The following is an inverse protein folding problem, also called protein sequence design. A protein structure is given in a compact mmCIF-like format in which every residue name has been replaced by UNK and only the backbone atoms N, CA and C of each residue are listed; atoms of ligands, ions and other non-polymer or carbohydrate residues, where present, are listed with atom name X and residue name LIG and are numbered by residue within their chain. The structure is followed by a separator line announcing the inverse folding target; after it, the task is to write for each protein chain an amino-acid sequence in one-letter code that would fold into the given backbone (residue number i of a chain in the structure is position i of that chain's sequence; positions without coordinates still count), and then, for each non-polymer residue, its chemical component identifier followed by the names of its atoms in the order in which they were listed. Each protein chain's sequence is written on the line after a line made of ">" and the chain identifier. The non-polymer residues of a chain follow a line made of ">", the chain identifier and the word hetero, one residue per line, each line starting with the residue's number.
data_IF_617509105946
#
_entry.id   IF_617509105946
#
_cell.length_a   1.000
_cell.length_b   1.000
_cell.length_c   1.000
_cell.angle_alpha   90.00
_cell.angle_beta   90.00
_cell.angle_gamma   90.00
#
_symmetry.space_group_name_H-M   'P 1'
#
loop_
_entity.id
_entity.type
_entity.pdbx_description
1 polymer ?
#
# COMPACT_ATOMS: atom_id res chain seq x y z
N UNK A 1 -11.30 27.58 -7.68
CA UNK A 1 -10.39 26.50 -7.85
C UNK A 1 -10.90 25.28 -7.38
N UNK A 2 -11.15 23.79 -7.32
CA UNK A 2 -11.28 23.15 -7.00
C UNK A 2 -10.25 22.41 -6.06
N UNK A 3 -10.44 21.56 -4.92
CA UNK A 3 -9.28 21.26 -3.97
C UNK A 3 -8.43 20.07 -4.62
N UNK A 4 -7.06 20.37 -4.52
CA UNK A 4 -6.07 19.24 -5.43
C UNK A 4 -5.96 17.96 -4.32
N UNK A 5 -6.54 16.71 -4.71
CA UNK A 5 -5.91 15.53 -4.03
C UNK A 5 -4.53 14.86 -4.90
N UNK A 6 -3.58 14.50 -4.13
CA UNK A 6 -3.04 13.77 -4.50
C UNK A 6 -2.94 12.29 -3.90
N UNK A 7 -2.84 11.27 -4.99
CA UNK A 7 -2.83 9.53 -4.35
C UNK A 7 -1.86 9.22 -4.55
N UNK A 8 -0.86 8.99 -3.44
CA UNK A 8 0.41 8.03 -3.38
C UNK A 8 -0.03 6.67 -3.34
N UNK A 9 0.25 5.99 -4.38
CA UNK A 9 0.31 4.51 -4.30
C UNK A 9 1.59 3.44 -4.55
N UNK A 10 1.41 2.56 -3.77
CA UNK A 10 2.48 1.70 -3.25
C UNK A 10 1.99 0.19 -2.58
N UNK A 11 2.99 -0.29 -2.81
CA UNK A 11 2.57 -1.77 -2.50
C UNK A 11 2.44 -2.57 -1.27
N UNK A 12 2.60 -1.70 -0.23
CA UNK A 12 2.22 -2.14 1.58
C UNK A 12 3.42 -2.99 1.68
N UNK A 13 3.59 -2.98 3.46
CA UNK A 13 4.12 -3.86 3.85
C UNK A 13 3.83 -4.81 5.23
N UNK A 14 4.00 -5.40 6.10
CA UNK A 14 3.42 -5.53 7.35
C UNK A 14 4.10 -4.99 8.35
N UNK A 15 3.15 -4.33 9.41
CA UNK A 15 3.85 -3.10 10.28
C UNK A 15 4.28 -4.09 11.15
N UNK A 16 3.55 -5.25 11.92
CA UNK A 16 4.23 -5.65 12.59
C UNK A 16 4.37 -7.41 12.31
N UNK A 17 4.82 -7.89 13.34
CA UNK A 17 5.03 -9.31 12.92
C UNK A 17 3.72 -10.53 12.74
N UNK A 18 2.92 -9.90 13.57
CA UNK A 18 1.25 -10.87 13.34
C UNK A 18 0.85 -10.29 11.56
N UNK A 19 1.12 -9.35 11.06
CA UNK A 19 0.83 -8.96 9.66
C UNK A 19 1.36 -9.67 9.23
N UNK A 20 2.33 -9.84 8.86
CA UNK A 20 3.31 -11.22 7.81
C UNK A 20 2.31 -11.64 7.34
N UNK A 21 1.79 -12.68 7.92
CA UNK A 21 1.22 -13.96 6.99
C UNK A 21 -0.28 -13.78 6.18
N UNK A 22 -1.08 -12.31 6.87
CA UNK A 22 -1.79 -11.74 6.35
C UNK A 22 -1.70 -11.25 4.73
N UNK A 23 -0.63 -10.02 5.35
CA UNK A 23 0.16 -9.44 4.29
C UNK A 23 0.75 -10.03 2.66
N UNK A 24 0.94 -11.53 3.36
CA UNK A 24 1.88 -12.43 2.65
C UNK A 24 0.33 -13.23 1.97
N UNK A 25 -0.69 -13.02 2.24
CA UNK A 25 -2.03 -14.06 1.59
C UNK A 25 -2.66 -13.23 0.24
N UNK A 26 -2.19 -11.58 0.65
CA UNK A 26 -2.71 -10.82 0.12
C UNK A 26 -1.90 -10.60 -1.52
N UNK A 27 -0.59 -10.41 -0.79
CA UNK A 27 0.21 -10.75 -2.17
C UNK A 27 0.41 -11.83 -3.12
N UNK A 28 0.47 -12.66 -2.68
CA UNK A 28 0.19 -14.24 -3.31
C UNK A 28 -1.27 -14.37 -4.30
N UNK A 29 -2.51 -13.62 -3.32
CA UNK A 29 -3.54 -13.83 -4.27
C UNK A 29 -3.74 -12.99 -5.72
N UNK A 30 -3.00 -12.06 -5.63
CA UNK A 30 -3.12 -11.67 -6.86
C UNK A 30 -2.57 -12.39 -8.27
N UNK A 31 -3.11 -12.89 -9.04
CA UNK A 31 -3.09 -13.36 -9.91
C UNK A 31 -1.86 -12.57 -11.06
N UNK A 32 -1.53 -11.42 -10.88
CA UNK A 32 -0.38 -10.97 -11.27
C UNK A 32 1.36 -11.29 -10.48
N UNK A 33 1.46 -11.55 -9.38
CA UNK A 33 2.34 -12.11 -8.63
C UNK A 33 2.48 -14.03 -9.28
N UNK A 34 1.58 -14.48 -9.19
CA UNK A 34 1.39 -16.16 -8.85
C UNK A 34 0.17 -16.50 -10.12
N UNK A 35 0.71 -16.24 -10.93
CA UNK A 35 -0.11 -16.77 -12.35
C UNK A 35 -0.58 -18.36 -12.25
N UNK A 36 -1.60 -18.53 -12.04
CA UNK A 36 -1.87 -20.03 -12.35
C UNK A 36 -3.01 -19.78 -13.14
N UNK A 37 -3.08 -20.94 -14.01
CA UNK A 37 -4.73 -21.26 -14.95
C UNK A 37 -6.10 -21.34 -14.34
N UNK A 38 -5.87 -22.26 -13.60
CA UNK A 38 -7.39 -22.50 -13.01
C UNK A 38 -7.67 -21.00 -11.47
N UNK A 39 -8.30 -20.36 -11.49
CA UNK A 39 -8.48 -19.15 -10.96
C UNK A 39 -8.88 -19.53 -9.55
N UNK A 40 -10.00 -20.62 -9.81
CA UNK A 40 -10.22 -21.58 -8.71
C UNK A 40 -9.42 -21.63 -7.01
N UNK A 41 -7.91 -21.84 -8.00
CA UNK A 41 -6.90 -22.69 -6.85
C UNK A 41 -5.73 -21.32 -6.35
N UNK A 42 -6.39 -19.87 -6.87
CA UNK A 42 -5.34 -18.86 -6.31
C UNK A 42 -5.22 -18.62 -5.05
N UNK A 43 -6.39 -18.49 -4.24
CA UNK A 43 -6.81 -18.23 -2.68
C UNK A 43 -6.18 -19.21 -2.07
N UNK A 44 -6.72 -20.44 -2.06
CA UNK A 44 -6.13 -21.96 -1.65
C UNK A 44 -4.40 -22.34 -1.83
N UNK A 45 -3.95 -22.12 -2.97
CA UNK A 45 -2.59 -21.55 -3.32
C UNK A 45 -1.78 -20.85 -2.21
N UNK A 46 -2.47 -19.33 -2.43
CA UNK A 46 -1.68 -18.29 -1.56
C UNK A 46 -1.92 -18.52 0.00
N UNK A 47 -2.56 -19.15 0.34
CA UNK A 47 -2.80 -19.54 1.46
C UNK A 47 -1.66 -20.68 2.05
N UNK A 48 -1.83 -21.19 1.35
CA UNK A 48 -0.18 -22.82 1.37
C UNK A 48 0.58 -21.72 1.62
N UNK A 49 1.14 -21.14 0.50
CA UNK A 49 2.84 -20.13 0.56
C UNK A 49 2.30 -19.26 1.53
N UNK A 50 1.96 -18.34 1.64
CA UNK A 50 1.46 -17.56 2.67
C UNK A 50 2.15 -18.26 4.20
N UNK A 51 1.44 -19.54 4.76
CA UNK A 51 1.63 -20.33 5.43
C UNK A 51 2.97 -20.45 5.40
N UNK A 52 3.24 -21.26 4.70
CA UNK A 52 4.92 -21.99 4.63
C UNK A 52 5.81 -20.40 4.95
N UNK A 53 5.86 -19.90 4.10
CA UNK A 53 6.73 -18.67 4.07
C UNK A 53 6.17 -18.02 5.31
N UNK A 54 5.20 -17.74 6.59
CA UNK A 54 5.24 -16.81 7.22
C UNK A 54 6.37 -16.71 8.70
N UNK A 55 6.98 -17.73 8.64
CA UNK A 55 7.99 -17.60 9.55
C UNK A 55 9.37 -17.32 9.42
N UNK A 56 9.66 -17.45 8.30
CA UNK A 56 10.98 -17.57 7.65
C UNK A 56 10.62 -15.50 7.20
N UNK A 57 9.43 -14.93 6.83
CA UNK A 57 9.30 -13.96 6.69
C UNK A 57 9.15 -12.35 8.01
N UNK A 58 8.78 -13.38 8.96
CA UNK A 58 8.63 -12.54 10.37
C UNK A 58 9.89 -12.58 10.75
N UNK A 59 11.09 -13.68 10.74
CA UNK A 59 12.17 -13.81 11.12
C UNK A 59 13.19 -12.63 10.07
N UNK A 60 12.98 -12.42 9.28
CA UNK A 60 13.21 -10.62 8.33
C UNK A 60 13.33 -9.91 8.59
N UNK A 61 11.83 -9.44 8.74
CA UNK A 61 11.05 -8.46 9.44
C UNK A 61 11.32 -7.92 10.86
N UNK A 62 11.92 -9.52 11.74
CA UNK A 62 11.81 -8.93 12.99
C UNK A 62 13.75 -8.27 13.03
N UNK A 63 14.50 -8.75 12.30
CA UNK A 63 15.95 -7.90 11.86
C UNK A 63 15.75 -6.72 11.85
N UNK A 64 14.98 -6.07 11.57
CA UNK A 64 14.84 -4.35 10.81
C UNK A 64 13.57 -4.09 11.89
N UNK A 65 13.41 -4.44 12.90
CA UNK A 65 12.37 -3.89 13.94
C UNK A 65 11.38 -4.39 14.05
N UNK A 66 10.79 -5.55 13.38
CA UNK A 66 9.70 -6.44 13.26
C UNK A 66 8.38 -5.80 12.41
N UNK A 67 8.85 -5.09 11.33
CA UNK A 67 8.07 -4.62 10.59
C UNK A 67 8.60 -4.37 9.33
N UNK A 68 7.54 -3.39 8.73
CA UNK A 68 8.70 -2.90 7.49
C UNK A 68 8.21 -1.39 7.94
N UNK A 69 9.10 -0.11 7.67
CA UNK A 69 9.25 1.22 7.36
C UNK A 69 8.41 1.90 6.34
N UNK A 70 7.56 0.96 5.38
CA UNK A 70 7.40 1.45 4.14
C UNK A 70 5.90 2.82 4.56
N UNK A 71 4.98 1.85 5.48
CA UNK A 71 3.95 2.74 5.77
C UNK A 71 4.41 4.28 6.16
N UNK A 72 5.24 3.99 7.73
CA UNK A 72 5.83 5.28 8.28
C UNK A 72 6.46 6.86 6.97
N UNK A 73 7.41 5.78 6.63
CA UNK A 73 8.18 6.51 5.20
C UNK A 73 7.17 7.20 4.15
N UNK A 74 6.25 6.29 3.64
CA UNK A 74 5.44 7.05 2.99
C UNK A 74 3.99 8.23 3.53
N UNK A 75 4.43 7.80 4.72
CA UNK A 75 3.29 8.86 5.50
C UNK A 75 4.02 10.52 5.26
N UNK A 76 5.25 10.20 6.02
CA UNK A 76 6.45 11.29 5.92
C UNK A 76 6.46 11.79 4.28
N UNK A 77 6.78 10.93 3.49
CA UNK A 77 6.56 11.89 1.94
C UNK A 77 5.49 12.67 1.81
N UNK A 78 4.19 11.68 2.16
CA UNK A 78 3.04 12.50 1.91
C UNK A 78 3.00 13.57 2.69
N UNK A 79 3.26 13.66 4.06
CA UNK A 79 3.37 15.25 4.30
C UNK A 79 4.24 16.25 4.29
N UNK A 80 5.62 15.97 3.39
CA UNK A 80 6.53 16.81 2.64
C UNK A 80 5.42 17.54 1.89
N UNK A 81 5.47 16.45 0.49
CA UNK A 81 4.41 16.72 -0.69
C UNK A 81 3.44 17.99 -0.25
N UNK A 82 2.25 17.42 0.65
CA UNK A 82 1.59 18.09 1.11
C UNK A 82 1.66 19.71 1.58
N UNK A 83 3.22 20.13 2.23
CA UNK A 83 3.50 21.12 2.71
C UNK A 83 3.85 21.81 1.91
N UNK A 84 5.15 21.30 0.74
CA UNK A 84 5.27 22.08 -0.38
C UNK A 84 4.24 22.26 -1.20
N UNK A 85 3.23 21.83 -1.50
CA UNK A 85 2.50 22.41 -2.37
C UNK A 85 1.64 23.48 -1.60
N UNK A 86 1.06 23.19 -0.81
CA UNK A 86 0.78 24.47 0.11
C UNK A 86 1.83 25.59 0.21
N UNK A 87 2.63 25.53 0.46
CA UNK A 87 3.96 26.07 -0.03
C UNK A 87 3.63 27.14 -0.93
N UNK A 88 3.25 26.58 -2.23
CA UNK A 88 3.23 26.89 -3.85
C UNK A 88 1.84 27.83 -3.74
N UNK A 89 0.83 27.70 -3.12
CA UNK A 89 -0.36 28.08 -3.08
C UNK A 89 -1.31 27.06 -3.46
N UNK A 90 -0.67 25.86 -3.19
CA UNK A 90 -2.13 24.78 -3.98
C UNK A 90 -2.60 24.75 -2.12
N UNK A 91 -4.01 24.66 -2.43
CA UNK A 91 -4.86 23.91 -0.98
C UNK A 91 -5.13 22.21 -1.94
N UNK A 92 -4.03 21.82 -1.35
CA UNK A 92 -4.22 19.97 -1.22
C UNK A 92 -3.36 19.10 -0.10
N UNK A 93 -4.59 18.12 -0.30
CA UNK A 93 -4.31 17.13 0.33
C UNK A 93 -3.56 15.57 -0.49
N UNK A 94 -2.64 15.09 0.79
CA UNK A 94 -2.02 13.98 0.32
C UNK A 94 -2.32 12.75 0.35
N UNK A 95 -3.23 12.14 0.10
CA UNK A 95 -3.85 10.28 0.44
C UNK A 95 -2.73 9.62 -0.01
N UNK A 96 -2.74 8.29 0.79
CA UNK A 96 -1.77 7.14 0.72
C UNK A 96 -2.52 5.96 0.51
N UNK A 97 -2.78 5.28 -0.59
CA UNK A 97 -3.06 4.07 -1.19
C UNK A 97 -1.60 2.86 -1.38
N UNK A 98 -2.67 1.77 -0.47
CA UNK A 98 -1.61 0.50 -0.69
C UNK A 98 -2.33 -0.50 -1.12
N UNK A 99 -1.42 -1.23 -2.24
CA UNK A 99 -2.19 -2.52 -2.26
C UNK A 99 -2.22 -4.19 -1.66
N UNK A 100 -1.50 -4.21 -0.86
CA UNK A 100 -1.15 -5.74 -0.36
C UNK A 100 -1.87 -5.03 1.16
N UNK A 101 -1.75 -4.17 1.80
CA UNK A 101 -1.78 -3.88 2.84
C UNK A 101 -1.95 -2.51 3.47
N UNK A 102 -2.56 -2.31 4.62
CA UNK A 102 -3.19 -0.81 5.37
C UNK A 102 -2.56 0.04 4.60
N UNK A 103 -2.85 1.63 4.71
CA UNK A 103 -4.03 1.66 4.37
C UNK A 103 -4.47 1.16 2.87
N UNK A 104 -5.66 0.52 2.46
CA UNK A 104 -5.87 -0.14 1.45
C UNK A 104 -6.10 1.43 0.54
N UNK A 105 -6.21 1.47 -0.66
CA UNK A 105 -6.78 1.64 -1.63
C UNK A 105 -8.05 2.30 -1.76
N UNK A 106 -8.98 1.29 -1.64
CA UNK A 106 -10.12 1.71 -1.39
C UNK A 106 -10.37 2.57 -0.25
N UNK A 107 -10.19 2.41 0.79
CA UNK A 107 -9.87 3.27 1.67
C UNK A 107 -9.54 5.03 1.47
N UNK A 108 -8.63 4.98 1.00
CA UNK A 108 -8.05 6.03 0.43
C UNK A 108 -9.04 6.32 -0.44
N UNK A 109 -9.57 5.99 -1.76
CA UNK A 109 -10.40 6.97 -2.12
C UNK A 109 -11.71 6.91 -1.40
N UNK A 110 -12.29 6.45 -1.01
CA UNK A 110 -13.35 6.70 0.06
C UNK A 110 -13.36 8.11 0.95
N UNK A 111 -12.01 8.04 1.86
CA UNK A 111 -11.51 9.19 2.08
C UNK A 111 -11.71 10.56 1.47
N UNK A 112 -11.41 10.33 -0.01
CA UNK A 112 -11.26 11.57 -1.28
C UNK A 112 -12.48 11.63 -1.81
N UNK A 113 -13.08 10.63 -1.92
CA UNK A 113 -14.86 11.16 -2.13
C UNK A 113 -15.28 11.80 -0.75
N UNK A 114 -15.35 11.57 0.46
CA UNK A 114 -15.92 12.62 1.65
C UNK A 114 -15.56 13.94 1.71
N UNK A 115 -13.87 14.24 1.06
CA UNK A 115 -13.23 15.66 1.40
C UNK A 115 -13.48 16.47 -0.09
N UNK A 116 -14.13 15.77 -0.68
CA UNK A 116 -14.89 16.46 -2.16
C UNK A 116 -13.93 16.98 -3.22
N UNK A 117 -12.91 16.15 -3.21
CA UNK A 117 -11.62 16.40 -4.08
C UNK A 117 -12.15 16.61 -5.65
N UNK A 118 -11.82 17.78 -5.76
CA UNK A 118 -12.67 17.92 -7.73
C UNK A 118 -11.21 17.32 -8.48
N UNK A 119 -9.91 17.36 -7.95
CA UNK A 119 -8.56 17.05 -9.13
C UNK A 119 -7.96 16.19 -8.46
N UNK A 120 -7.75 14.98 -9.01
CA UNK A 120 -7.13 13.75 -8.22
C UNK A 120 -5.60 13.81 -9.38
N UNK A 121 -4.48 14.00 -8.46
CA UNK A 121 -3.14 13.30 -9.27
C UNK A 121 -2.86 12.13 -8.65
N UNK A 122 -2.92 10.69 -9.32
CA UNK A 122 -2.56 9.33 -8.97
C UNK A 122 -0.96 9.39 -9.42
N UNK A 123 0.00 9.25 -8.15
CA UNK A 123 1.38 9.34 -8.23
C UNK A 123 1.60 8.09 -7.32
N UNK A 124 2.00 6.71 -8.63
CA UNK A 124 2.98 5.92 -8.33
C UNK A 124 4.30 5.94 -7.50
N UNK A 125 4.16 5.18 -6.71
CA UNK A 125 5.56 5.54 -5.69
C UNK A 125 6.48 3.89 -6.33
N UNK A 126 5.75 2.91 -6.96
CA UNK A 126 6.98 1.48 -7.23
C UNK A 126 7.69 1.73 -7.98
N UNK A 127 8.62 0.91 -8.29
CA UNK A 127 9.31 0.74 -9.52
C UNK A 127 9.11 1.10 -10.93
N UNK A 128 9.21 1.26 -11.91
CA UNK A 128 8.29 1.70 -13.14
C UNK A 128 8.09 0.17 -13.69
N UNK A 129 8.97 -0.86 -13.35
CA UNK A 129 8.87 -1.69 -14.07
C UNK A 129 8.43 -3.21 -12.80
N UNK A 130 7.34 -3.54 -12.58
CA UNK A 130 7.72 -4.11 -11.42
C UNK A 130 6.46 -5.67 -11.45
#
# INVERSE_FOLDING_TARGET
>A
MGRLGVLLLNLGGPEQLSDVRPFLFNLFSDPEIIRIPITALQKPLAWIISTSRAKKSQANYEKIGGGSPLRRITEAQARALESQLRTQGQDAKVYIGMRYWHPFTEDALAEIQRDGIEQLVILPLYPQFS
#
